data_IF_604674239628
#
_entry.id   IF_604674239628
#
_cell.length_a   1.000
_cell.length_b   1.000
_cell.length_c   1.000
_cell.angle_alpha   90.00
_cell.angle_beta   90.00
_cell.angle_gamma   90.00
#
_symmetry.space_group_name_H-M   'P 1'
#
loop_
_entity.id
_entity.type
_entity.pdbx_description
1 polymer ?
#
# COMPACT_ATOMS: atom_id res chain seq x y z
N UNK A 1 -29.14 -42.36 -11.25
CA UNK A 1 -30.27 -41.90 -10.88
C UNK A 1 -30.28 -41.59 -9.77
N UNK A 2 -28.98 -41.56 -8.84
CA UNK A 2 -28.81 -40.99 -7.42
C UNK A 2 -28.78 -39.71 -7.14
N UNK A 3 -28.17 -39.23 -8.03
CA UNK A 3 -27.75 -37.70 -8.32
C UNK A 3 -28.86 -36.57 -8.05
N UNK A 4 -30.15 -37.10 -8.41
CA UNK A 4 -31.25 -36.09 -9.19
C UNK A 4 -31.45 -35.64 -7.15
N UNK A 5 -31.78 -37.20 -6.72
CA UNK A 5 -31.93 -37.14 -5.02
C UNK A 5 -31.35 -36.63 -4.11
N UNK A 6 -30.25 -36.68 -4.12
CA UNK A 6 -29.30 -35.96 -3.55
C UNK A 6 -29.22 -34.42 -3.70
N UNK A 7 -29.24 -34.11 -5.30
CA UNK A 7 -29.48 -32.62 -5.44
C UNK A 7 -30.22 -31.69 -4.58
N UNK A 8 -31.77 -32.69 -5.01
CA UNK A 8 -32.92 -32.28 -4.78
C UNK A 8 -32.84 -32.13 -2.76
N UNK A 9 -32.21 -33.00 -1.86
CA UNK A 9 -31.96 -33.25 -0.68
C UNK A 9 -30.98 -31.94 -0.14
N UNK A 10 -30.24 -31.42 -0.68
CA UNK A 10 -29.33 -30.43 -0.52
C UNK A 10 -29.98 -29.48 -0.98
N UNK A 11 -30.87 -29.12 -2.12
CA UNK A 11 -31.12 -27.15 -2.45
C UNK A 11 -32.95 -27.33 -1.03
N UNK A 12 -33.68 -28.38 -0.54
CA UNK A 12 -33.87 -28.62 0.78
C UNK A 12 -34.14 -28.19 1.64
N UNK A 13 -32.76 -28.74 1.99
CA UNK A 13 -31.80 -28.35 3.56
C UNK A 13 -31.39 -27.25 3.45
N UNK A 14 -30.85 -26.48 2.44
CA UNK A 14 -30.36 -24.94 2.08
C UNK A 14 -31.04 -24.05 2.40
N UNK A 15 -32.70 -24.68 1.88
CA UNK A 15 -33.54 -23.11 1.53
C UNK A 15 -34.09 -23.27 2.95
N UNK A 16 -34.17 -25.08 3.97
CA UNK A 16 -34.82 -25.11 5.37
C UNK A 16 -33.79 -23.77 6.35
N UNK A 17 -32.74 -24.37 6.34
CA UNK A 17 -31.50 -22.87 6.99
C UNK A 17 -31.59 -21.54 6.98
N UNK A 18 -31.95 -21.33 5.64
CA UNK A 18 -31.79 -19.77 5.09
C UNK A 18 -33.42 -19.38 5.80
N UNK A 19 -34.55 -20.14 6.10
CA UNK A 19 -35.70 -19.98 6.69
C UNK A 19 -36.46 -19.67 5.41
N UNK A 20 -36.10 -20.10 4.23
CA UNK A 20 -37.25 -19.28 2.73
C UNK A 20 -38.19 -20.44 2.49
N UNK A 21 -38.29 -22.04 3.05
CA UNK A 21 -38.93 -23.33 2.94
C UNK A 21 -39.17 -23.56 3.88
N UNK A 22 -40.32 -24.77 4.51
CA UNK A 22 -40.86 -25.64 5.12
C UNK A 22 -40.48 -27.08 4.81
N UNK A 23 -40.52 -28.25 5.51
CA UNK A 23 -40.68 -29.35 5.18
C UNK A 23 -41.86 -29.80 3.71
N UNK A 24 -43.12 -29.29 5.03
CA UNK A 24 -44.40 -29.28 3.81
C UNK A 24 -43.98 -29.05 2.39
N UNK A 25 -42.97 -27.79 2.09
CA UNK A 25 -43.27 -27.04 0.92
C UNK A 25 -42.44 -28.03 0.24
N UNK A 26 -41.11 -28.26 0.48
CA UNK A 26 -40.25 -28.89 0.09
C UNK A 26 -40.96 -30.39 -0.71
N UNK A 27 -41.86 -30.89 0.04
CA UNK A 27 -42.49 -32.16 -0.31
C UNK A 27 -43.37 -31.82 -1.28
N UNK A 28 -44.09 -30.50 -1.27
CA UNK A 28 -44.92 -30.49 -2.02
C UNK A 28 -44.04 -30.30 -3.94
N UNK A 29 -42.93 -29.53 -3.89
CA UNK A 29 -42.12 -29.06 -4.80
C UNK A 29 -41.69 -30.10 -5.76
N UNK A 30 -41.98 -31.46 -4.59
CA UNK A 30 -41.10 -32.19 -5.22
C UNK A 30 -41.93 -34.04 -5.55
N UNK A 31 -43.19 -34.28 -6.17
CA UNK A 31 -44.14 -34.73 -5.42
C UNK A 31 -43.71 -36.62 -5.46
N UNK A 32 -42.75 -36.72 -6.70
CA UNK A 32 -42.00 -37.84 -7.16
C UNK A 32 -40.97 -38.31 -6.26
N UNK A 33 -40.35 -37.44 -5.38
CA UNK A 33 -39.64 -38.11 -4.40
C UNK A 33 -40.04 -37.73 -3.42
N UNK A 34 -41.28 -37.30 -3.00
CA UNK A 34 -41.59 -37.41 -1.37
C UNK A 34 -41.52 -38.02 0.01
N UNK A 35 -41.82 -39.82 -0.73
CA UNK A 35 -41.62 -40.56 -0.30
C UNK A 35 -40.12 -41.03 0.27
N UNK A 36 -39.17 -40.80 -0.23
CA UNK A 36 -38.21 -40.76 -0.25
C UNK A 36 -37.03 -39.53 0.66
N UNK A 37 -37.71 -38.67 0.06
CA UNK A 37 -37.35 -37.05 0.83
C UNK A 37 -37.56 -37.48 2.38
N UNK A 38 -38.80 -37.55 2.73
CA UNK A 38 -39.26 -37.33 3.98
C UNK A 38 -38.44 -37.83 5.29
N UNK A 39 -38.19 -38.95 4.90
CA UNK A 39 -37.51 -39.33 6.33
C UNK A 39 -36.04 -38.57 6.17
N UNK A 40 -35.47 -38.50 4.90
CA UNK A 40 -33.89 -37.87 5.05
C UNK A 40 -34.07 -36.40 5.90
N UNK A 41 -34.95 -35.49 5.72
CA UNK A 41 -35.52 -34.08 6.17
C UNK A 41 -35.95 -34.15 7.60
N UNK A 42 -36.43 -35.32 7.78
CA UNK A 42 -36.54 -35.54 9.32
C UNK A 42 -35.18 -35.91 10.35
N UNK A 43 -34.64 -36.67 9.42
CA UNK A 43 -33.39 -36.83 9.96
C UNK A 43 -32.56 -35.62 10.44
N UNK A 44 -32.52 -34.91 9.43
CA UNK A 44 -31.53 -33.71 9.16
C UNK A 44 -31.93 -32.97 10.16
N UNK A 45 -33.33 -32.38 10.39
CA UNK A 45 -33.79 -31.48 11.61
C UNK A 45 -33.60 -32.15 12.80
N UNK A 46 -33.71 -33.49 13.11
CA UNK A 46 -33.51 -33.48 14.39
C UNK A 46 -32.03 -33.72 15.10
N UNK A 47 -31.14 -34.08 13.73
CA UNK A 47 -29.84 -33.67 13.99
C UNK A 47 -29.37 -32.03 14.06
N UNK A 48 -29.92 -31.30 13.32
CA UNK A 48 -29.83 -29.75 13.63
C UNK A 48 -30.13 -29.60 14.91
N UNK A 49 -31.09 -29.84 15.74
CA UNK A 49 -31.09 -29.63 17.37
C UNK A 49 -30.26 -29.78 17.97
N UNK A 50 -29.39 -30.64 17.44
CA UNK A 50 -28.01 -31.29 18.27
C UNK A 50 -26.80 -30.48 18.10
N UNK A 51 -26.99 -29.03 17.25
CA UNK A 51 -25.83 -28.79 17.06
C UNK A 51 -26.03 -27.63 18.03
N UNK A 52 -26.77 -27.05 18.67
CA UNK A 52 -26.72 -25.98 19.52
C UNK A 52 -26.61 -26.66 21.03
N UNK A 53 -25.81 -27.92 21.10
CA UNK A 53 -24.95 -28.19 22.47
C UNK A 53 -23.84 -27.20 22.27
N UNK A 54 -24.33 -26.32 22.89
CA UNK A 54 -23.11 -25.23 23.48
C UNK A 54 -22.41 -25.69 24.78
N UNK A 55 -20.88 -26.18 25.03
CA UNK A 55 -20.17 -26.75 25.83
C UNK A 55 -20.44 -25.60 27.30
N UNK A 56 -20.62 -26.54 28.27
CA UNK A 56 -20.66 -25.66 29.49
C UNK A 56 -19.36 -24.32 29.81
N UNK A 57 -19.70 -23.16 30.12
CA UNK A 57 -18.56 -22.48 30.10
C UNK A 57 -17.60 -22.73 31.07
N UNK A 58 -17.95 -23.31 31.97
CA UNK A 58 -16.84 -24.11 33.20
C UNK A 58 -16.09 -24.98 33.00
N UNK A 59 -16.61 -26.09 32.11
CA UNK A 59 -16.10 -26.71 31.45
C UNK A 59 -15.30 -26.35 30.47
N UNK A 60 -15.55 -25.31 29.63
CA UNK A 60 -14.95 -24.26 28.62
C UNK A 60 -13.36 -23.82 29.39
N UNK A 61 -13.70 -23.24 30.37
CA UNK A 61 -12.69 -22.54 30.98
C UNK A 61 -11.81 -23.26 31.83
N UNK A 62 -12.25 -24.78 32.28
CA UNK A 62 -11.30 -25.92 32.92
C UNK A 62 -10.22 -26.39 31.59
N UNK A 63 -11.09 -26.31 29.89
CA UNK A 63 -10.35 -26.99 29.46
C UNK A 63 -9.36 -26.26 29.06
N UNK A 64 -9.25 -24.67 28.97
CA UNK A 64 -8.46 -23.62 28.57
C UNK A 64 -7.27 -23.90 29.37
N UNK A 65 -7.77 -23.70 30.92
CA UNK A 65 -6.57 -23.76 31.59
C UNK A 65 -5.66 -25.20 31.92
N UNK A 66 -6.19 -26.67 31.79
CA UNK A 66 -5.36 -27.40 31.39
C UNK A 66 -4.75 -27.44 29.87
N UNK A 67 -5.27 -26.99 29.08
CA UNK A 67 -4.63 -26.56 27.80
C UNK A 67 -3.18 -25.83 27.62
N UNK A 68 -3.59 -24.71 28.89
CA UNK A 68 -2.20 -23.96 28.84
C UNK A 68 -0.95 -24.52 30.01
N UNK A 69 -1.25 -25.07 30.53
CA UNK A 69 -0.49 -26.15 31.77
C UNK A 69 0.33 -26.87 30.67
N UNK A 70 -0.52 -27.77 30.05
CA UNK A 70 0.12 -29.01 28.62
C UNK A 70 0.90 -27.75 27.93
N UNK A 71 0.58 -26.56 27.62
CA UNK A 71 1.81 -26.29 26.42
C UNK A 71 3.08 -25.67 26.99
N UNK A 72 2.51 -25.09 28.62
CA UNK A 72 3.53 -24.71 29.38
C UNK A 72 5.13 -26.19 29.20
N UNK A 73 3.92 -27.21 30.41
CA UNK A 73 5.35 -28.25 29.94
C UNK A 73 5.77 -29.01 28.99
N UNK A 74 4.64 -28.33 27.59
CA UNK A 74 6.04 -29.61 26.57
C UNK A 74 5.68 -27.80 25.55
N UNK A 75 6.70 -27.06 25.96
CA UNK A 75 6.95 -25.66 24.73
C UNK A 75 7.56 -26.57 23.38
N UNK A 76 6.83 -26.34 22.78
CA UNK A 76 7.24 -26.99 21.01
C UNK A 76 8.86 -25.55 21.41
N UNK A 77 9.45 -26.08 21.15
CA UNK A 77 10.90 -24.90 20.45
C UNK A 77 9.89 -25.02 18.77
N UNK A 78 9.98 -23.72 18.87
CA UNK A 78 10.27 -22.97 16.94
C UNK A 78 11.54 -23.26 16.78
N UNK A 79 11.52 -24.35 15.94
CA UNK A 79 12.80 -24.49 15.05
C UNK A 79 13.33 -23.49 13.84
N UNK A 80 13.43 -22.00 14.05
CA UNK A 80 13.97 -21.33 13.89
C UNK A 80 14.87 -22.01 12.44
N UNK A 81 14.92 -22.48 11.03
CA UNK A 81 16.04 -22.74 10.62
C UNK A 81 16.83 -22.11 10.29
N UNK A 82 18.29 -22.43 10.75
CA UNK A 82 19.46 -21.71 10.26
C UNK A 82 19.70 -20.98 9.19
N UNK A 83 18.86 -21.69 8.11
CA UNK A 83 18.92 -21.18 6.19
C UNK A 83 17.90 -20.36 6.59
N UNK A 84 17.07 -19.89 7.24
CA UNK A 84 15.84 -18.72 6.97
C UNK A 84 16.83 -17.36 7.67
N UNK A 85 17.88 -17.45 8.72
CA UNK A 85 18.48 -16.50 9.37
C UNK A 85 19.73 -16.38 8.42
N UNK A 86 20.10 -17.25 7.46
CA UNK A 86 20.68 -16.95 6.63
C UNK A 86 20.79 -16.32 4.97
N UNK A 87 19.48 -16.50 5.12
CA UNK A 87 18.72 -15.84 3.94
C UNK A 87 18.11 -14.53 4.02
N UNK A 88 17.95 -13.86 5.33
CA UNK A 88 17.53 -12.92 6.12
C UNK A 88 18.83 -12.03 5.78
N UNK A 89 19.77 -12.02 5.86
CA UNK A 89 20.95 -11.66 6.64
C UNK A 89 21.66 -11.13 5.21
N UNK A 90 21.73 -12.29 3.97
CA UNK A 90 22.00 -11.90 2.89
C UNK A 90 20.78 -11.46 1.86
N UNK A 91 19.51 -11.07 2.04
CA UNK A 91 18.35 -10.37 1.52
C UNK A 91 18.77 -8.73 2.04
N UNK A 92 18.77 -8.68 3.44
CA UNK A 92 19.44 -7.34 4.16
C UNK A 92 20.94 -6.85 3.57
N UNK A 93 21.58 -7.47 3.39
CA UNK A 93 23.25 -7.18 3.01
C UNK A 93 22.71 -6.64 1.39
N UNK A 94 21.95 -7.51 0.68
CA UNK A 94 21.52 -7.09 -0.95
C UNK A 94 21.25 -5.65 -0.82
N UNK A 95 20.13 -5.73 -0.12
CA UNK A 95 19.11 -4.27 -0.02
C UNK A 95 20.03 -2.82 0.52
N UNK A 96 21.19 -3.37 1.76
CA UNK A 96 21.92 -2.41 1.70
C UNK A 96 23.04 -1.70 0.80
N UNK A 97 23.55 -2.78 0.06
CA UNK A 97 24.11 -2.81 -1.19
C UNK A 97 23.69 -2.09 -2.20
N UNK A 98 22.61 -2.50 -2.56
CA UNK A 98 21.84 -1.89 -3.76
C UNK A 98 21.08 -0.19 -3.23
N UNK A 99 20.86 0.12 -2.02
CA UNK A 99 20.93 1.19 -1.55
C UNK A 99 22.04 2.97 -1.65
N UNK A 100 23.24 1.27 -1.01
CA UNK A 100 24.23 2.14 -1.25
C UNK A 100 24.99 2.27 -2.34
N UNK A 101 24.34 1.52 -3.60
CA UNK A 101 24.89 1.50 -4.82
C UNK A 101 23.90 2.48 -5.65
N UNK A 102 22.36 2.88 -5.49
CA UNK A 102 21.40 3.28 -5.92
C UNK A 102 21.60 4.71 -5.50
N UNK A 103 22.22 5.15 -4.55
CA UNK A 103 22.26 6.58 -5.03
C UNK A 103 23.36 7.72 -5.25
N UNK A 104 24.18 6.66 -5.50
CA UNK A 104 25.38 7.26 -6.52
C UNK A 104 24.92 7.56 -8.47
N UNK A 105 24.38 6.23 -8.84
CA UNK A 105 23.59 6.78 -10.23
C UNK A 105 22.31 7.53 -9.97
N UNK A 106 21.65 7.75 -9.32
CA UNK A 106 20.29 8.62 -8.82
C UNK A 106 20.56 10.14 -8.49
N UNK A 107 21.80 10.24 -8.10
CA UNK A 107 22.13 11.53 -8.44
C UNK A 107 22.08 12.92 -9.62
N UNK A 108 22.50 11.67 -10.56
CA UNK A 108 22.84 12.23 -12.12
C UNK A 108 21.81 11.84 -12.97
N UNK A 109 20.70 11.27 -12.57
CA UNK A 109 19.37 10.83 -13.40
C UNK A 109 18.52 12.50 -13.73
N UNK A 110 18.93 12.78 -15.18
CA UNK A 110 17.70 13.85 -15.76
C UNK A 110 16.42 13.15 -15.95
N UNK A 111 15.61 14.29 -15.96
CA UNK A 111 13.88 14.13 -16.52
C UNK A 111 13.97 13.45 -17.42
N UNK A 112 13.26 12.26 -16.89
CA UNK A 112 12.85 11.31 -18.45
C UNK A 112 13.75 9.98 -18.48
N UNK A 113 15.11 9.48 -17.53
CA UNK A 113 16.09 8.72 -17.56
C UNK A 113 15.28 8.10 -16.77
N UNK A 114 15.20 6.58 -17.03
CA UNK A 114 14.76 5.72 -15.70
C UNK A 114 14.85 5.61 -14.15
N UNK A 115 16.06 6.17 -13.75
CA UNK A 115 16.35 5.97 -12.65
C UNK A 115 15.79 7.44 -11.97
N UNK A 116 15.15 8.70 -12.61
CA UNK A 116 14.67 9.99 -12.23
C UNK A 116 13.47 9.36 -11.33
N UNK A 117 12.80 8.55 -11.02
CA UNK A 117 11.44 8.56 -10.09
C UNK A 117 12.03 7.93 -9.08
N UNK A 118 13.06 7.18 -9.26
CA UNK A 118 14.34 6.68 -8.07
C UNK A 118 14.61 7.95 -7.08
N UNK A 119 15.20 8.66 -7.92
CA UNK A 119 15.88 9.73 -7.48
C UNK A 119 14.62 10.83 -6.79
N UNK A 120 13.53 11.61 -7.24
CA UNK A 120 12.41 11.65 -6.74
C UNK A 120 11.85 10.89 -5.21
N UNK A 121 11.67 9.97 -5.38
CA UNK A 121 11.19 9.28 -4.48
C UNK A 121 12.66 9.18 -3.13
N UNK A 122 13.75 9.34 -3.50
CA UNK A 122 14.67 8.80 -2.53
C UNK A 122 14.93 10.89 -1.72
N UNK A 123 14.46 11.74 -2.52
CA UNK A 123 14.72 12.71 -1.87
C UNK A 123 13.56 13.53 -1.38
N UNK A 124 12.46 12.92 -1.84
CA UNK A 124 10.79 12.89 -0.87
C UNK A 124 11.31 12.57 0.65
N UNK A 125 11.66 11.04 0.55
CA UNK A 125 11.92 10.69 1.79
C UNK A 125 12.44 11.24 2.91
N UNK A 126 14.00 11.92 2.19
CA UNK A 126 14.95 12.85 2.78
C UNK A 126 14.46 13.98 3.22
N UNK A 127 13.87 14.85 2.32
CA UNK A 127 12.83 15.80 2.81
C UNK A 127 11.95 15.43 4.34
N UNK A 128 11.19 14.13 4.72
CA UNK A 128 10.65 13.59 5.51
C UNK A 128 10.97 13.66 6.54
N UNK A 129 12.56 13.04 6.49
CA UNK A 129 13.41 13.00 7.84
C UNK A 129 14.21 13.61 8.49
N UNK A 130 14.38 15.31 7.71
CA UNK A 130 14.50 15.97 7.60
C UNK A 130 14.23 17.18 8.95
N UNK A 131 15.49 17.28 9.78
CA UNK A 131 15.14 18.72 10.62
C UNK A 131 14.27 19.70 10.85
N UNK A 132 15.09 20.03 9.54
CA UNK A 132 14.62 21.28 7.99
C UNK A 132 14.51 20.98 7.02
N UNK A 133 13.05 20.38 6.82
CA UNK A 133 12.45 20.72 5.39
C UNK A 133 12.38 21.37 4.58
N UNK A 134 12.43 22.64 4.54
CA UNK A 134 12.64 23.99 3.99
C UNK A 134 14.01 24.36 3.35
N UNK A 135 14.94 23.95 4.64
CA UNK A 135 16.61 24.05 3.84
C UNK A 135 16.60 22.34 2.81
N UNK A 136 15.97 21.72 3.09
CA UNK A 136 15.70 20.51 1.74
C UNK A 136 15.56 20.96 0.86
N UNK A 137 14.11 21.35 0.74
CA UNK A 137 13.38 22.17 -0.33
C UNK A 137 14.24 23.13 -1.09
N UNK A 138 14.56 24.15 -0.28
CA UNK A 138 15.54 25.03 -0.83
C UNK A 138 16.86 24.37 -1.75
N UNK A 139 17.15 23.56 -0.94
CA UNK A 139 18.54 22.29 -1.59
C UNK A 139 17.88 22.04 -3.15
N UNK A 140 16.99 21.33 -3.00
CA UNK A 140 16.11 20.69 -4.17
C UNK A 140 15.70 21.65 -5.53
N UNK A 141 15.17 22.82 -5.00
CA UNK A 141 15.00 23.82 -5.76
C UNK A 141 16.36 24.43 -6.91
N UNK A 142 17.48 24.27 -6.06
CA UNK A 142 18.98 24.53 -6.87
C UNK A 142 19.01 23.70 -7.71
N UNK A 143 19.07 21.93 -7.42
CA UNK A 143 19.25 20.90 -8.58
C UNK A 143 17.92 21.27 -9.38
N UNK A 144 16.97 21.18 -9.59
CA UNK A 144 15.98 21.12 -10.14
C UNK A 144 16.30 22.64 -11.39
N UNK A 145 17.13 23.61 -11.23
CA UNK A 145 17.27 24.65 -11.89
C UNK A 145 18.20 24.37 -13.01
N UNK A 146 19.51 23.36 -11.62
CA UNK A 146 20.62 22.85 -12.80
C UNK A 146 20.16 22.06 -13.50
N UNK A 147 18.92 20.96 -13.30
CA UNK A 147 18.45 19.96 -14.66
C UNK A 147 17.88 20.69 -15.72
N UNK A 148 16.97 22.19 -15.36
CA UNK A 148 16.44 22.71 -15.86
C UNK A 148 17.61 23.18 -16.99
N UNK A 149 18.39 23.82 -16.71
CA UNK A 149 19.74 24.34 -17.53
C UNK A 149 20.31 23.84 -18.50
N UNK A 150 20.97 22.70 -17.87
CA UNK A 150 21.24 21.17 -18.86
C UNK A 150 20.33 20.76 -19.55
N UNK A 151 19.40 20.68 -19.07
CA UNK A 151 18.18 19.75 -20.26
C UNK A 151 17.83 20.71 -21.56
N UNK A 152 18.19 22.01 -20.99
CA UNK A 152 17.80 23.24 -21.94
C UNK A 152 19.06 23.44 -22.98
N UNK A 153 19.86 22.83 -22.90
CA UNK A 153 21.27 22.73 -23.58
C UNK A 153 21.08 21.32 -24.48
N UNK A 154 20.69 20.60 -24.41
CA UNK A 154 20.49 19.32 -25.04
C UNK A 154 19.05 19.39 -26.98
N UNK A 155 18.60 20.52 -26.42
CA UNK A 155 17.82 20.11 -27.51
C UNK A 155 16.30 19.07 -27.34
N UNK A 156 16.21 18.74 -26.68
CA UNK A 156 15.39 17.49 -26.28
C UNK A 156 14.09 18.55 -25.75
N UNK A 157 13.21 18.78 -26.15
CA UNK A 157 12.01 19.11 -25.86
C UNK A 157 11.02 18.82 -25.31
N UNK A 158 10.62 17.49 -25.00
CA UNK A 158 9.87 16.71 -24.16
C UNK A 158 10.75 16.48 -22.72
N UNK A 159 12.17 16.02 -22.50
CA UNK A 159 12.68 16.34 -21.52
C UNK A 159 12.92 17.72 -20.90
N UNK A 160 12.81 18.36 -21.97
CA UNK A 160 13.17 20.18 -21.32
C UNK A 160 11.43 20.55 -20.70
N UNK A 161 10.21 20.12 -21.17
CA UNK A 161 9.06 20.52 -20.68
C UNK A 161 8.68 19.29 -19.55
N UNK A 162 9.52 18.37 -19.08
CA UNK A 162 9.19 17.86 -17.61
C UNK A 162 10.32 18.62 -16.84
N UNK A 163 11.50 18.71 -17.36
CA UNK A 163 12.14 19.63 -16.38
C UNK A 163 11.23 21.23 -15.95
N UNK A 164 10.97 21.90 -16.83
CA UNK A 164 9.93 22.56 -16.41
C UNK A 164 9.07 22.39 -15.59
N UNK A 165 8.32 21.60 -16.00
CA UNK A 165 7.10 20.70 -15.09
C UNK A 165 7.48 20.84 -13.32
N UNK A 166 8.90 20.01 -13.61
CA UNK A 166 9.30 19.85 -12.19
C UNK A 166 9.71 20.64 -11.81
N UNK A 167 10.56 21.92 -12.05
CA UNK A 167 10.37 23.48 -11.36
C UNK A 167 8.95 23.77 -11.04
N UNK A 168 8.17 23.97 -11.61
CA UNK A 168 7.03 25.19 -11.60
C UNK A 168 6.57 24.54 -10.11
N UNK A 169 6.96 22.82 -10.29
CA UNK A 169 5.91 21.96 -8.97
C UNK A 169 6.28 22.34 -7.94
N UNK A 170 7.70 22.82 -7.81
CA UNK A 170 8.52 23.43 -6.73
C UNK A 170 8.24 25.04 -6.44
N UNK A 171 8.13 25.70 -7.31
CA UNK A 171 7.03 27.44 -7.18
C UNK A 171 5.71 27.21 -6.28
N UNK A 172 5.49 26.16 -6.76
CA UNK A 172 3.84 26.44 -6.25
C UNK A 172 4.16 26.42 -4.80
N UNK A 173 4.89 24.98 -4.33
CA UNK A 173 4.72 24.53 -2.99
C UNK A 173 5.66 25.90 -2.32
N UNK A 174 6.28 26.72 -3.07
CA UNK A 174 7.15 28.11 -2.22
C UNK A 174 6.16 29.21 -2.08
N UNK A 175 4.90 29.37 -2.80
CA UNK A 175 4.15 30.25 -3.48
C UNK A 175 3.00 30.02 -2.19
N UNK A 176 2.85 29.10 -1.70
CA UNK A 176 1.76 28.73 -0.42
C UNK A 176 2.24 28.74 0.79
N UNK A 177 3.61 29.30 0.83
CA UNK A 177 4.08 29.07 2.44
C UNK A 177 4.04 30.71 2.81
N UNK A 178 3.17 30.32 4.01
CA UNK A 178 2.60 31.89 4.35
C UNK A 178 3.50 32.51 5.57
N UNK A 179 4.62 31.78 6.13
CA UNK A 179 5.09 31.87 7.38
C UNK A 179 5.96 33.05 6.75
N UNK A 180 6.67 34.12 7.26
CA UNK A 180 7.06 35.36 6.95
C UNK A 180 8.59 35.01 7.28
N UNK A 181 9.06 34.42 7.95
CA UNK A 181 10.64 33.72 8.57
C UNK A 181 10.76 33.01 7.38
N UNK A 182 10.09 32.37 6.83
CA UNK A 182 10.34 30.90 5.92
C UNK A 182 10.66 31.45 4.72
N UNK A 183 9.52 32.67 4.31
CA UNK A 183 9.49 33.39 2.98
C UNK A 183 10.98 34.11 3.01
N UNK A 184 11.52 34.31 4.00
CA UNK A 184 12.31 35.51 4.25
C UNK A 184 13.47 34.68 3.64
N UNK A 185 13.68 33.59 3.72
CA UNK A 185 14.78 32.66 3.46
C UNK A 185 14.77 32.04 2.10
N UNK A 186 13.54 31.99 1.65
CA UNK A 186 13.04 31.49 0.28
C UNK A 186 13.46 32.40 -0.81
N UNK A 187 12.91 33.83 -0.98
CA UNK A 187 12.89 34.90 -1.26
C UNK A 187 14.39 35.49 -2.33
N UNK A 188 15.12 35.45 -1.23
CA UNK A 188 16.89 35.66 -2.06
C UNK A 188 17.06 34.41 -2.75
N UNK A 189 16.75 32.91 -2.24
CA UNK A 189 16.95 32.37 -3.60
C UNK A 189 16.19 32.22 -4.70
N UNK A 190 15.14 32.58 -4.77
CA UNK A 190 14.24 32.07 -6.04
C UNK A 190 14.54 33.81 -6.73
N UNK A 191 15.42 34.86 -6.12
CA UNK A 191 15.91 35.92 -6.86
C UNK A 191 17.23 35.56 -7.94
N UNK A 192 18.23 34.83 -7.03
CA UNK A 192 19.45 34.23 -7.88
C UNK A 192 19.55 33.31 -9.09
N UNK A 193 18.26 32.57 -8.94
CA UNK A 193 17.68 31.54 -9.27
C UNK A 193 16.98 31.92 -10.74
N UNK A 194 16.33 33.54 -10.56
CA UNK A 194 16.06 33.70 -12.14
C UNK A 194 16.51 34.53 -12.54
N UNK A 195 17.63 35.23 -11.82
CA UNK A 195 18.72 35.91 -12.79
C UNK A 195 19.77 34.71 -13.56
N UNK A 196 19.53 33.68 -12.77
CA UNK A 196 20.24 32.44 -13.17
C UNK A 196 20.01 31.53 -14.49
N UNK A 197 18.82 31.66 -14.83
CA UNK A 197 17.93 31.63 -15.74
C UNK A 197 17.99 32.15 -16.97
N UNK A 198 17.76 33.66 -16.67
CA UNK A 198 17.83 35.09 -17.58
C UNK A 198 18.94 35.04 -18.00
N UNK A 199 20.08 34.71 -17.63
CA UNK A 199 21.50 34.61 -17.53
C UNK A 199 21.51 33.44 -18.97
N UNK A 200 20.94 31.95 -18.86
CA UNK A 200 21.14 31.21 -19.11
C UNK A 200 20.01 31.06 -20.58
N UNK A 201 19.06 32.15 -20.42
CA UNK A 201 18.40 32.49 -22.01
C UNK A 201 16.90 31.48 -21.58
N UNK A 202 16.81 31.25 -20.10
CA UNK A 202 15.50 30.43 -20.00
C UNK A 202 14.76 31.48 -19.12
N UNK A 203 13.36 31.59 -19.95
CA UNK A 203 11.92 31.94 -19.26
C UNK A 203 11.17 31.09 -18.34
N UNK A 204 11.19 31.16 -17.65
CA UNK A 204 9.77 30.55 -16.48
C UNK A 204 8.83 31.87 -16.10
N UNK A 205 7.60 31.81 -16.82
CA UNK A 205 6.21 32.90 -17.08
C UNK A 205 6.67 32.66 -15.26
N UNK A 206 6.43 31.03 -14.54
CA UNK A 206 5.48 31.32 -13.08
C UNK A 206 6.62 31.93 -11.78
N UNK A 207 7.85 32.11 -12.33
CA UNK A 207 9.12 33.16 -11.77
C UNK A 207 8.77 34.14 -11.74
N UNK A 208 8.36 35.00 -12.60
CA UNK A 208 7.96 36.32 -13.08
C UNK A 208 7.21 36.54 -12.16
N UNK A 209 5.98 36.15 -11.79
CA UNK A 209 4.57 36.23 -10.75
C UNK A 209 5.52 36.50 -8.80
N UNK A 210 6.54 35.86 -8.42
CA UNK A 210 7.01 36.10 -7.50
C UNK A 210 7.92 37.33 -7.28
N UNK A 211 8.29 38.11 -8.22
CA UNK A 211 9.09 39.42 -8.23
C UNK A 211 8.18 40.62 -9.09
N UNK A 212 6.92 40.73 -8.38
CA UNK A 212 6.42 42.02 -9.22
C UNK A 212 7.83 42.85 -9.77
N UNK A 213 7.50 43.74 -10.75
CA UNK A 213 8.05 44.77 -11.48
C UNK A 213 7.83 45.95 -10.37
#
# INVERSE_FOLDING_TARGET
MNNDLETILDTCLYQIEEDESNIAECLARYPEHASELKPLLAAATKLARGREVVPDPAFKARARTQLDVYMQQHPQRKHVSPVFWRFSIAVVTVLLLFVASGTAFAQTALPGDAFYTWKLTSEHVWRITSIDPLGVDITLSNRRLNELVVVSGSGDEARRARAVENYQKLLVKFNAEQNEERRARILPILRAQHEALIKAGILVPELEGYFPR
#
